data_IF_977923872329
#
_entry.id   IF_977923872329
#
_cell.length_a   1.000
_cell.length_b   1.000
_cell.length_c   1.000
_cell.angle_alpha   90.00
_cell.angle_beta   90.00
_cell.angle_gamma   90.00
#
_symmetry.space_group_name_H-M   'P 1'
#
loop_
_entity.id
_entity.type
_entity.pdbx_description
1 polymer ?
#
# COMPACT_ATOMS: atom_id res chain seq x y z
N UNK A 1 15.49 11.66 6.40
CA UNK A 1 16.32 11.33 4.91
C UNK A 1 14.53 11.56 4.31
N UNK A 2 14.44 12.22 3.27
CA UNK A 2 13.62 12.32 2.41
C UNK A 2 14.30 10.93 1.09
N UNK A 3 13.35 10.38 0.98
CA UNK A 3 13.87 9.12 0.05
C UNK A 3 13.36 9.85 -1.54
N UNK A 4 14.21 10.20 -1.97
CA UNK A 4 14.97 10.72 -3.14
C UNK A 4 13.67 9.50 -4.31
N UNK A 5 13.49 9.55 -5.27
CA UNK A 5 12.69 8.62 -5.96
C UNK A 5 12.93 9.03 -7.43
N UNK A 6 13.92 7.83 -7.87
CA UNK A 6 14.26 7.73 -9.75
C UNK A 6 12.87 7.62 -10.20
N UNK A 7 12.91 8.39 -11.62
CA UNK A 7 11.89 7.82 -12.42
C UNK A 7 12.47 7.18 -13.74
N UNK A 8 12.92 5.75 -14.72
CA UNK A 8 13.54 5.54 -15.43
C UNK A 8 12.95 5.11 -16.13
N UNK A 9 12.93 4.98 -17.54
CA UNK A 9 12.26 4.06 -18.69
C UNK A 9 13.41 2.74 -19.19
N UNK A 10 12.23 1.43 -19.05
CA UNK A 10 12.65 0.49 -19.52
C UNK A 10 12.27 0.13 -20.85
N UNK A 11 12.54 -0.81 -22.04
CA UNK A 11 11.72 -1.26 -23.03
C UNK A 11 11.63 -3.15 -22.56
N UNK A 12 9.92 -3.31 -22.32
CA UNK A 12 10.00 -4.76 -22.03
C UNK A 12 9.11 -5.12 -23.16
N UNK A 13 9.81 -6.33 -23.87
CA UNK A 13 8.86 -7.38 -24.36
C UNK A 13 7.35 -7.32 -24.27
N UNK A 14 6.30 -7.53 -25.26
CA UNK A 14 4.90 -8.17 -24.80
C UNK A 14 4.50 -9.60 -24.65
N UNK A 15 5.49 -10.20 -24.33
CA UNK A 15 5.43 -11.37 -23.70
C UNK A 15 5.63 -11.61 -22.05
N UNK A 16 6.86 -10.98 -22.05
CA UNK A 16 7.09 -10.89 -20.56
C UNK A 16 6.16 -9.82 -20.04
N UNK A 17 6.14 -8.87 -20.35
CA UNK A 17 4.79 -7.82 -20.06
C UNK A 17 3.58 -8.62 -19.82
N UNK A 18 2.99 -9.37 -20.77
CA UNK A 18 1.46 -9.90 -20.23
C UNK A 18 1.54 -11.10 -19.01
N UNK A 19 2.78 -11.70 -19.33
CA UNK A 19 3.59 -12.88 -17.66
C UNK A 19 3.37 -11.84 -16.32
N UNK A 20 3.82 -10.74 -16.98
CA UNK A 20 3.87 -9.65 -15.17
C UNK A 20 2.38 -9.22 -14.59
N UNK A 21 1.59 -8.73 -15.84
CA UNK A 21 -0.10 -8.44 -15.33
C UNK A 21 -0.22 -9.76 -15.00
N UNK A 22 -0.43 -10.92 -15.56
CA UNK A 22 -1.05 -12.44 -15.04
C UNK A 22 -0.13 -12.47 -13.59
N UNK A 23 0.63 -12.34 -13.37
CA UNK A 23 0.88 -12.52 -12.03
C UNK A 23 0.63 -11.71 -10.66
N UNK A 24 1.01 -10.00 -11.06
CA UNK A 24 0.31 -9.09 -10.40
C UNK A 24 -1.63 -9.62 -10.11
N UNK A 25 -2.13 -10.05 -11.18
CA UNK A 25 -3.45 -10.19 -11.56
C UNK A 25 -3.46 -11.56 -9.98
N UNK A 26 -2.64 -12.26 -10.40
CA UNK A 26 -2.56 -13.28 -9.50
C UNK A 26 -2.41 -12.94 -7.85
N UNK A 27 -1.22 -11.77 -7.88
CA UNK A 27 -1.54 -11.35 -6.25
C UNK A 27 -2.48 -10.32 -5.61
N UNK A 28 -2.96 -9.85 -6.56
CA UNK A 28 -3.85 -8.76 -6.16
C UNK A 28 -3.32 -7.67 -6.29
N UNK A 29 -2.71 -6.93 -7.20
CA UNK A 29 -1.85 -5.71 -7.30
C UNK A 29 -1.69 -5.28 -8.83
N UNK A 30 -0.78 -4.27 -9.49
CA UNK A 30 -0.74 -3.56 -10.49
C UNK A 30 0.54 -4.42 -10.76
N UNK A 31 0.54 -4.27 -12.19
CA UNK A 31 1.96 -4.78 -12.83
C UNK A 31 3.10 -3.83 -12.26
N UNK A 32 2.71 -2.36 -12.20
CA UNK A 32 3.64 -1.69 -12.14
C UNK A 32 3.97 -1.39 -10.48
N UNK A 33 3.09 -1.94 -9.65
CA UNK A 33 3.53 -2.40 -8.02
C UNK A 33 4.59 -3.51 -8.15
N UNK A 34 4.25 -4.33 -8.85
CA UNK A 34 5.16 -5.98 -9.04
C UNK A 34 6.77 -5.29 -9.12
N UNK A 35 6.82 -4.89 -10.61
CA UNK A 35 7.99 -4.38 -10.99
C UNK A 35 8.82 -3.43 -10.00
N UNK A 36 8.16 -2.75 -9.52
CA UNK A 36 8.39 -2.01 -8.54
C UNK A 36 9.42 -2.90 -7.00
N UNK A 37 8.21 -3.52 -6.84
CA UNK A 37 8.97 -4.54 -5.55
C UNK A 37 9.67 -5.20 -6.21
N UNK A 38 9.91 -5.93 -7.17
CA UNK A 38 11.04 -6.39 -7.96
C UNK A 38 12.19 -6.03 -8.03
N UNK A 39 12.39 -4.48 -8.29
CA UNK A 39 13.99 -3.58 -8.63
C UNK A 39 13.69 -3.42 -6.88
N UNK A 40 13.14 -3.45 -6.00
CA UNK A 40 13.69 -3.03 -4.36
C UNK A 40 14.14 -4.59 -4.04
N UNK A 41 13.67 -5.60 -4.27
CA UNK A 41 14.36 -6.82 -4.17
C UNK A 41 15.71 -7.15 -4.35
N UNK A 42 15.84 -6.51 -5.73
CA UNK A 42 17.01 -7.04 -6.49
C UNK A 42 17.98 -6.30 -6.19
N UNK A 43 17.58 -4.91 -5.47
CA UNK A 43 18.70 -4.10 -5.20
C UNK A 43 18.67 -4.34 -3.55
N UNK A 44 18.22 -4.89 -3.28
CA UNK A 44 18.37 -5.50 -1.72
C UNK A 44 19.41 -6.85 -1.49
N UNK A 45 19.22 -7.76 -2.84
CA UNK A 45 19.54 -8.94 -2.77
C UNK A 45 21.12 -8.81 -3.38
N UNK A 46 21.37 -7.65 -4.38
CA UNK A 46 22.66 -7.36 -4.31
C UNK A 46 23.40 -7.11 -2.80
N UNK A 47 23.27 -6.40 -2.24
CA UNK A 47 23.48 -5.82 -0.84
C UNK A 47 24.18 -4.47 -0.98
N UNK A 48 24.33 -3.99 -2.39
CA UNK A 48 24.75 -2.50 -2.83
C UNK A 48 24.14 -1.30 -2.47
N UNK A 49 22.66 -1.57 -1.56
CA UNK A 49 22.35 -0.51 -0.99
C UNK A 49 22.21 -0.29 0.51
N UNK A 50 22.39 0.59 0.60
CA UNK A 50 22.58 1.09 2.31
C UNK A 50 21.97 0.42 3.27
N UNK A 51 22.29 -0.31 4.41
CA UNK A 51 21.62 -1.46 5.14
C UNK A 51 21.04 -0.47 5.62
N UNK A 52 20.93 0.48 6.30
CA UNK A 52 19.62 0.99 6.75
C UNK A 52 18.19 1.17 5.81
N UNK A 53 18.27 1.83 4.49
CA UNK A 53 17.20 1.55 3.97
C UNK A 53 17.04 0.62 3.20
N UNK A 54 17.78 -0.99 3.29
CA UNK A 54 17.40 -2.33 2.72
C UNK A 54 16.56 -2.64 4.10
N UNK A 55 17.05 -2.66 5.38
CA UNK A 55 16.34 -2.96 6.43
C UNK A 55 14.73 -2.14 6.62
N UNK A 56 14.96 -0.82 6.38
CA UNK A 56 13.62 -0.51 6.18
C UNK A 56 12.76 -0.72 5.17
N UNK A 57 13.25 -1.00 3.63
CA UNK A 57 12.26 -1.40 2.95
C UNK A 57 11.59 -2.92 2.64
N UNK A 58 12.66 -3.97 3.52
CA UNK A 58 12.18 -5.05 4.06
C UNK A 58 10.74 -5.08 5.10
N UNK A 59 11.66 -4.15 5.98
CA UNK A 59 10.04 -3.89 6.92
C UNK A 59 8.67 -2.73 6.34
N UNK A 60 9.08 -2.21 5.33
CA UNK A 60 7.59 -2.09 4.85
C UNK A 60 7.09 -3.08 4.07
N UNK A 61 7.38 -3.72 3.28
CA UNK A 61 6.92 -4.75 2.15
C UNK A 61 6.40 -5.44 3.71
N UNK A 62 7.23 -6.18 4.66
CA UNK A 62 6.67 -7.01 5.51
C UNK A 62 5.10 -6.17 6.10
N UNK A 63 4.97 -5.02 6.42
CA UNK A 63 3.70 -4.32 6.34
C UNK A 63 2.66 -4.38 5.64
N UNK A 64 3.28 -3.80 4.30
CA UNK A 64 2.20 -3.99 3.06
C UNK A 64 1.42 -5.04 3.10
N UNK A 65 2.59 -6.68 3.15
CA UNK A 65 1.58 -7.86 2.96
C UNK A 65 0.76 -8.46 3.86
N UNK A 66 1.04 -7.76 5.02
CA UNK A 66 0.14 -8.13 6.48
C UNK A 66 -1.42 -7.26 5.91
N UNK A 67 -1.31 -6.14 5.62
CA UNK A 67 -2.10 -5.12 5.21
C UNK A 67 -2.91 -5.40 4.26
N UNK A 68 -2.49 -5.80 3.37
CA UNK A 68 -3.07 -6.85 1.91
C UNK A 68 -3.66 -7.99 2.73
N UNK A 69 -3.19 -9.05 3.13
CA UNK A 69 -3.99 -10.36 3.68
C UNK A 69 -4.98 -9.69 4.66
N UNK A 70 -4.91 -8.49 5.49
CA UNK A 70 -5.95 -8.00 6.19
C UNK A 70 -7.16 -7.55 5.61
N UNK A 71 -7.00 -6.86 4.59
CA UNK A 71 -7.84 -6.38 3.69
C UNK A 71 -8.43 -7.15 2.91
N UNK A 72 -7.95 -8.60 2.55
CA UNK A 72 -8.74 -9.32 1.55
C UNK A 72 -9.53 -10.48 2.72
N UNK A 73 -9.26 -10.64 3.79
CA UNK A 73 -10.39 -11.23 4.98
C UNK A 73 -11.68 -10.23 5.43
N UNK A 74 -10.88 -8.91 6.08
CA UNK A 74 -12.38 -7.82 6.22
C UNK A 74 -13.51 -7.79 5.00
N UNK A 75 -12.79 -7.57 3.44
CA UNK A 75 -13.35 -7.96 1.96
C UNK A 75 -14.69 -9.35 2.60
N UNK A 76 -13.74 -10.05 2.20
CA UNK A 76 -14.31 -11.44 2.37
C UNK A 76 -15.34 -11.81 3.68
N UNK A 77 -15.64 -11.35 4.45
CA UNK A 77 -16.58 -10.94 5.77
C UNK A 77 -17.75 -9.72 5.33
N UNK A 78 -17.26 -8.98 4.02
CA UNK A 78 -18.71 -8.31 3.99
C UNK A 78 -18.62 -6.85 4.52
N UNK A 79 -16.93 -6.44 4.72
CA UNK A 79 -17.32 -5.00 5.78
C UNK A 79 -16.53 -3.69 5.08
N UNK A 80 -17.21 -4.23 3.52
CA UNK A 80 -16.63 -3.22 2.90
C UNK A 80 -17.88 -2.03 2.86
N UNK A 81 -16.94 -0.86 2.84
CA UNK A 81 -17.61 0.69 2.24
C UNK A 81 -16.61 1.21 1.92
N UNK A 82 -17.14 2.51 1.47
CA UNK A 82 -16.65 3.58 0.71
C UNK A 82 -15.35 4.08 1.73
N UNK A 83 -15.34 3.93 3.03
CA UNK A 83 -14.20 4.09 4.26
C UNK A 83 -12.93 3.31 4.22
N UNK A 84 -13.46 1.94 3.53
CA UNK A 84 -12.56 0.65 3.52
C UNK A 84 -11.37 0.58 3.50
N UNK A 85 -10.09 1.73 3.54
CA UNK A 85 -9.07 1.77 3.52
C UNK A 85 -9.39 2.32 5.17
N UNK A 86 -9.68 3.06 5.60
CA UNK A 86 -9.52 3.46 7.35
C UNK A 86 -10.20 2.32 7.80
N UNK A 87 -10.72 1.64 7.77
CA UNK A 87 -11.53 0.42 8.29
C UNK A 87 -10.42 -0.78 8.36
N UNK A 88 -9.43 -0.82 7.56
CA UNK A 88 -8.10 -1.93 7.16
C UNK A 88 -7.14 -0.93 7.89
N UNK A 89 -6.90 0.04 8.78
CA UNK A 89 -6.21 0.74 9.49
C UNK A 89 -6.41 0.75 10.61
N UNK A 90 -7.93 0.67 11.05
CA UNK A 90 -8.42 0.46 12.16
C UNK A 90 -8.16 -0.92 13.02
N UNK A 91 -8.55 -1.78 12.09
CA UNK A 91 -8.74 -3.17 12.11
C UNK A 91 -6.92 -3.69 12.23
N UNK A 92 -6.41 -3.35 11.82
CA UNK A 92 -4.64 -3.61 11.89
C UNK A 92 -4.27 -2.44 13.46
N UNK A 93 -4.84 -1.62 13.93
CA UNK A 93 -4.46 -1.39 15.27
C UNK A 93 -5.02 -1.92 16.39
N UNK A 94 -5.90 -2.51 16.27
CA UNK A 94 -6.45 -3.86 16.92
C UNK A 94 -5.74 -5.07 17.15
N UNK A 95 -4.66 -4.56 16.11
CA UNK A 95 -3.57 -6.42 16.36
C UNK A 95 -2.04 -5.96 16.68
N UNK A 96 -2.19 -6.41 18.19
CA UNK A 96 -0.70 -5.30 18.82
C UNK A 96 0.19 -5.69 18.11
N UNK A 97 0.82 -6.84 17.68
CA UNK A 97 2.14 -7.11 16.31
C UNK A 97 1.97 -6.07 15.16
N UNK A 98 1.06 -6.15 14.56
CA UNK A 98 0.75 -5.41 13.37
C UNK A 98 0.64 -3.77 13.67
N UNK A 99 0.30 -3.42 14.51
CA UNK A 99 0.76 -2.29 15.46
C UNK A 99 1.81 -1.60 14.77
N UNK A 100 2.38 -2.48 16.28
CA UNK A 100 3.96 -2.21 16.69
C UNK A 100 4.89 -2.32 15.54
N UNK A 101 4.75 -3.46 13.73
CA UNK A 101 5.30 -3.57 13.10
C UNK A 101 4.93 -2.24 12.30
N UNK A 102 4.10 -1.47 12.41
CA UNK A 102 3.41 0.03 11.61
C UNK A 102 4.39 0.67 11.67
N UNK A 103 4.41 1.26 13.82
CA UNK A 103 5.04 1.89 13.91
C UNK A 103 6.28 1.98 14.05
N UNK A 104 7.15 0.86 13.92
CA UNK A 104 8.60 0.96 13.77
C UNK A 104 8.71 1.26 12.49
N UNK A 105 8.01 0.89 10.87
CA UNK A 105 8.07 1.03 9.89
C UNK A 105 7.75 2.84 9.30
N UNK A 106 6.87 3.89 10.17
CA UNK A 106 6.65 4.88 10.36
C UNK A 106 7.49 5.74 11.32
N UNK A 107 8.20 4.86 12.10
CA UNK A 107 9.42 5.99 12.56
C UNK A 107 8.59 6.34 14.62
N UNK A 108 7.31 5.84 14.63
CA UNK A 108 6.55 6.34 15.77
C UNK A 108 5.44 6.17 16.63
N UNK A 109 4.79 6.63 16.75
CA UNK A 109 3.19 6.42 16.85
C UNK A 109 2.39 6.16 15.93
N UNK A 110 1.59 5.24 16.00
CA UNK A 110 0.41 5.09 14.89
C UNK A 110 -0.49 6.20 14.85
N UNK A 111 -0.65 7.12 15.94
CA UNK A 111 -1.69 7.67 15.70
C UNK A 111 -0.84 9.81 15.61
N UNK A 112 0.12 9.53 16.29
CA UNK A 112 0.84 10.51 15.63
C UNK A 112 0.52 11.05 14.53
N UNK A 113 0.60 12.30 14.12
CA UNK A 113 0.61 13.73 13.33
C UNK A 113 2.52 13.79 12.34
N UNK A 114 2.65 14.09 11.32
CA UNK A 114 3.32 14.70 10.12
C UNK A 114 4.86 13.29 10.88
N UNK A 115 4.57 12.42 11.10
CA UNK A 115 5.98 11.23 10.87
C UNK A 115 6.27 11.17 9.62
N UNK A 116 7.53 11.06 9.33
CA UNK A 116 8.09 11.14 7.72
C UNK A 116 7.65 9.91 7.54
N UNK A 117 8.16 8.69 7.48
CA UNK A 117 7.52 7.58 7.63
C UNK A 117 6.01 7.06 7.15
N UNK A 118 5.23 8.27 7.50
CA UNK A 118 3.53 7.99 7.69
C UNK A 118 3.32 8.09 6.01
N UNK A 119 3.52 9.22 5.43
CA UNK A 119 3.06 9.46 4.29
C UNK A 119 3.53 8.60 3.02
N UNK A 120 4.82 8.41 3.22
CA UNK A 120 5.17 7.57 1.70
C UNK A 120 4.59 5.98 1.79
N UNK A 121 4.34 5.12 3.52
CA UNK A 121 3.88 4.41 3.79
C UNK A 121 2.23 4.10 3.60
N UNK A 122 1.50 5.28 3.66
CA UNK A 122 0.06 5.21 3.82
C UNK A 122 -0.41 4.95 2.20
N UNK A 123 0.59 6.18 1.65
CA UNK A 123 -0.04 6.00 0.09
C UNK A 123 0.05 4.60 -0.42
N UNK A 124 1.25 3.99 -0.22
CA UNK A 124 1.28 2.07 -0.43
C UNK A 124 0.17 2.04 0.13
N UNK A 125 -0.19 1.46 1.20
CA UNK A 125 -1.15 0.77 1.45
C UNK A 125 -2.53 1.28 0.97
N UNK A 126 -2.92 2.46 0.80
CA UNK A 126 -4.33 2.71 0.36
C UNK A 126 -4.49 2.12 -0.96
N UNK A 127 -3.66 2.32 -1.84
CA UNK A 127 -3.28 1.90 -2.73
C UNK A 127 -3.02 -0.08 -3.33
N UNK A 128 -2.14 -0.29 -2.32
CA UNK A 128 -2.43 -1.87 -2.10
C UNK A 128 -3.84 -2.86 -1.77
N UNK A 129 -4.21 -2.13 -0.48
CA UNK A 129 -6.10 -2.90 -0.07
C UNK A 129 -6.34 -2.26 -1.11
N UNK A 130 -6.59 -0.91 -1.91
CA UNK A 130 -7.63 -1.23 -3.11
C UNK A 130 -7.47 -2.35 -4.28
N UNK A 131 -6.45 -2.34 -4.41
CA UNK A 131 -6.05 -3.64 -5.17
C UNK A 131 -6.54 -4.90 -5.15
N UNK A 132 -6.00 -5.32 -3.94
CA UNK A 132 -6.33 -6.47 -3.30
C UNK A 132 -7.41 -7.47 -3.08
N UNK A 133 -8.73 -5.87 -3.53
CA UNK A 133 -10.07 -6.63 -2.98
C UNK A 133 -10.54 -6.04 -4.60
N UNK A 134 -10.10 -5.48 -5.39
CA UNK A 134 -10.07 -5.27 -6.79
C UNK A 134 -11.66 -4.28 -6.71
N UNK A 135 -11.04 -3.03 -6.04
CA UNK A 135 -12.04 -1.69 -5.91
C UNK A 135 -11.59 -0.59 -6.77
N UNK A 136 -12.27 0.28 -6.96
CA UNK A 136 -11.66 0.90 -7.88
C UNK A 136 -12.17 2.57 -6.63
N UNK A 137 -11.32 3.62 -6.84
CA UNK A 137 -11.44 5.49 -6.39
C UNK A 137 -13.20 5.96 -7.03
N UNK A 138 -13.89 6.52 -6.00
CA UNK A 138 -15.05 6.79 -5.91
C UNK A 138 -14.51 8.03 -6.63
N UNK A 139 -15.34 8.35 -7.27
CA UNK A 139 -15.21 10.00 -8.56
C UNK A 139 -16.00 10.70 -8.04
N UNK A 140 -15.61 12.17 -8.35
CA UNK A 140 -16.95 13.41 -8.39
C UNK A 140 -17.07 13.02 -9.79
N UNK A 141 -18.33 14.53 -9.90
CA UNK A 141 -18.87 14.90 -11.35
C UNK A 141 -17.54 14.96 -12.37
N UNK A 142 -16.51 15.50 -11.90
CA UNK A 142 -15.25 15.74 -12.88
C UNK A 142 -14.64 14.83 -13.12
N UNK A 143 -14.75 13.75 -12.48
CA UNK A 143 -13.98 12.31 -12.79
C UNK A 143 -13.29 12.14 -11.59
N UNK A 144 -12.63 13.02 -11.10
CA UNK A 144 -11.56 13.31 -10.15
C UNK A 144 -11.90 12.48 -8.32
N UNK A 145 -10.75 11.55 -8.28
CA UNK A 145 -10.96 10.88 -7.07
C UNK A 145 -11.34 11.52 -5.33
N UNK A 146 -12.16 10.96 -5.17
CA UNK A 146 -12.66 11.82 -3.62
C UNK A 146 -11.89 11.36 -2.71
N UNK A 147 -11.75 12.31 -1.52
CA UNK A 147 -10.85 11.80 -0.52
C UNK A 147 -11.44 12.69 0.64
N UNK A 148 -11.21 11.52 1.84
CA UNK A 148 -11.87 11.70 2.74
C UNK A 148 -11.03 12.41 4.14
N UNK A 149 -10.90 12.93 4.98
CA UNK A 149 -10.26 13.46 5.69
C UNK A 149 -10.94 13.36 7.28
N UNK A 150 -9.75 12.42 8.51
CA UNK A 150 -10.25 12.21 9.39
C UNK A 150 -9.26 12.84 10.69
N UNK A 151 -9.89 13.11 12.03
CA UNK A 151 -8.72 12.83 12.86
C UNK A 151 -8.80 12.02 14.03
N UNK A 152 -7.66 12.32 14.41
CA UNK A 152 -7.17 11.40 15.90
C UNK A 152 -7.31 9.99 15.17
N UNK A 153 -7.13 9.41 13.71
CA UNK A 153 -6.86 7.96 13.04
C UNK A 153 -5.55 7.93 12.80
N UNK A 154 -5.48 6.45 12.75
CA UNK A 154 -3.89 5.96 12.04
C UNK A 154 -3.81 6.35 10.65
N UNK A 155 -4.47 7.16 9.61
CA UNK A 155 -4.41 7.36 8.39
C UNK A 155 -5.24 8.45 8.57
N UNK A 156 -5.15 9.85 8.33
CA UNK A 156 -5.63 11.64 8.04
C UNK A 156 -6.15 11.87 7.31
N UNK A 157 -5.98 11.17 5.87
CA UNK A 157 -6.30 11.40 4.46
C UNK A 157 -6.26 9.96 3.82
N UNK A 158 -7.51 9.43 2.65
CA UNK A 158 -7.16 8.50 2.09
C UNK A 158 -8.29 8.81 0.93
N UNK A 159 -8.16 8.08 0.01
CA UNK A 159 -9.39 8.19 -1.22
C UNK A 159 -10.77 7.00 -0.47
N UNK A 160 -11.50 7.76 -1.22
CA UNK A 160 -12.85 6.46 -0.96
C UNK A 160 -13.13 5.65 -1.85
N UNK A 161 -13.44 4.64 -1.72
CA UNK A 161 -13.72 3.76 -2.85
C UNK A 161 -14.94 3.56 -2.57
N UNK A 162 -15.49 2.48 -4.15
CA UNK A 162 -16.22 1.87 -4.47
C UNK A 162 -15.96 0.58 -5.13
N UNK A 163 -16.95 -0.48 -4.99
CA UNK A 163 -16.86 -1.79 -5.58
C UNK A 163 -17.37 -1.62 -7.45
N UNK A 164 -16.29 -2.60 -8.36
CA UNK A 164 -17.07 -2.29 -9.53
C UNK A 164 -18.48 -3.38 -9.54
N UNK A 165 -19.20 -3.11 -9.12
CA UNK A 165 -20.55 -3.51 -9.11
C UNK A 165 -22.10 -2.69 -8.18
N UNK A 166 -21.48 -1.86 -8.09
CA UNK A 166 -22.52 -0.96 -6.52
C UNK A 166 -22.52 0.25 -7.55
#
# INVERSE_FOLDING_TARGET
MTMETEKFTVNVNKEAMAAIREEARAQGIEASALIQRAIHKLAIDTEWMDKATSTMLKAQYKTIDKFVELSKVLFATGRFDEHFVLTVFQAAMEKPELKAQYERAIGGDAYAVKLPGKTPLNMYLGWYIKNAIGAEPKVDANNQPVRAQVRGEPIQSYTLLRHSGQ
#
